data_IF_175406341952
#
_entry.id   IF_175406341952
#
_cell.length_a   1.000
_cell.length_b   1.000
_cell.length_c   1.000
_cell.angle_alpha   90.00
_cell.angle_beta   90.00
_cell.angle_gamma   90.00
#
_symmetry.space_group_name_H-M   'P 1'
#
loop_
_entity.id
_entity.type
_entity.pdbx_description
1 polymer ?
#
# COMPACT_ATOMS: atom_id res chain seq x y z
N UNK A 1 6.05 -9.34 -12.40
CA UNK A 1 5.56 -8.62 -11.07
C UNK A 1 6.51 -8.42 -9.67
N UNK A 2 7.08 -7.56 -10.08
CA UNK A 2 8.42 -7.36 -8.60
C UNK A 2 7.48 -7.17 -7.71
N UNK A 3 7.82 -8.14 -6.94
CA UNK A 3 7.36 -8.36 -4.89
C UNK A 3 8.22 -7.17 -4.06
N UNK A 4 7.96 -6.50 -3.77
CA UNK A 4 8.74 -5.06 -2.59
C UNK A 4 8.90 -5.47 -1.28
N UNK A 5 8.25 -6.73 -0.52
CA UNK A 5 8.20 -7.03 0.24
C UNK A 5 8.31 -8.35 0.53
N UNK A 6 9.59 -8.89 1.19
CA UNK A 6 9.82 -10.09 1.71
C UNK A 6 8.38 -11.03 2.21
N UNK A 7 8.20 -12.49 1.33
CA UNK A 7 7.41 -13.35 1.91
C UNK A 7 7.60 -14.43 2.19
N UNK A 8 7.13 -15.75 2.60
CA UNK A 8 7.31 -16.92 2.08
C UNK A 8 6.97 -17.73 1.60
N UNK A 9 6.60 -17.13 0.61
CA UNK A 9 6.20 -17.76 -1.12
C UNK A 9 7.49 -17.61 -2.05
N UNK A 10 8.14 -16.96 -1.77
CA UNK A 10 9.79 -16.98 -2.48
C UNK A 10 11.36 -17.59 -1.53
N UNK A 11 12.03 -18.24 -2.41
CA UNK A 11 12.78 -18.62 -1.68
C UNK A 11 14.00 -17.64 -1.40
N UNK A 12 14.67 -17.05 0.15
CA UNK A 12 15.99 -16.69 -0.09
C UNK A 12 16.62 -15.96 -1.00
N UNK A 13 17.14 -17.56 -2.07
CA UNK A 13 17.95 -17.69 -3.10
C UNK A 13 16.87 -16.37 -4.36
N UNK A 14 16.08 -16.48 -4.34
CA UNK A 14 14.94 -15.70 -5.18
C UNK A 14 15.10 -14.14 -4.78
N UNK A 15 14.87 -13.90 -3.39
CA UNK A 15 14.76 -12.66 -3.10
C UNK A 15 16.56 -11.99 -3.22
N UNK A 16 17.88 -13.16 -2.87
CA UNK A 16 18.91 -12.45 -3.16
C UNK A 16 19.49 -12.28 -4.56
N UNK A 17 18.76 -12.72 -5.19
CA UNK A 17 18.91 -12.09 -6.90
C UNK A 17 18.07 -10.99 -7.28
N UNK A 18 17.03 -11.15 -6.97
CA UNK A 18 16.22 -9.55 -6.91
C UNK A 18 16.83 -8.72 -5.96
N UNK A 19 17.64 -8.41 -4.98
CA UNK A 19 18.48 -7.62 -4.24
C UNK A 19 19.68 -7.33 -5.28
N UNK A 20 20.28 -8.11 -5.78
CA UNK A 20 21.60 -8.28 -6.67
C UNK A 20 21.04 -7.24 -7.90
N UNK A 21 19.93 -7.01 -8.00
CA UNK A 21 19.53 -6.36 -9.28
C UNK A 21 19.27 -5.24 -8.90
N UNK A 22 19.18 -4.27 -7.55
CA UNK A 22 19.18 -3.36 -7.17
C UNK A 22 17.76 -2.90 -6.74
N UNK A 23 16.67 -4.12 -6.28
CA UNK A 23 15.76 -3.66 -5.56
C UNK A 23 15.79 -3.63 -4.01
N UNK A 24 15.24 -2.89 -3.31
CA UNK A 24 15.22 -2.19 -2.16
C UNK A 24 14.08 -3.28 -1.75
N UNK A 25 13.95 -4.05 -0.43
CA UNK A 25 13.01 -4.06 -0.03
C UNK A 25 12.66 -3.34 1.20
N UNK A 26 10.72 -3.68 1.15
CA UNK A 26 10.53 -3.04 2.75
C UNK A 26 10.59 -3.80 3.65
N UNK A 27 10.50 -3.01 4.58
CA UNK A 27 10.41 -3.66 6.14
C UNK A 27 9.35 -4.02 6.86
N UNK A 28 9.23 -5.00 7.77
CA UNK A 28 8.52 -5.27 8.86
C UNK A 28 7.38 -3.89 9.32
N UNK A 29 8.84 -3.22 9.79
CA UNK A 29 9.14 -1.43 10.69
C UNK A 29 8.49 -0.56 9.34
N UNK A 30 8.65 -0.31 8.00
CA UNK A 30 8.24 0.18 7.00
C UNK A 30 6.41 0.00 7.07
N UNK A 31 5.98 -1.11 6.67
CA UNK A 31 4.81 -1.46 6.47
C UNK A 31 3.99 -0.81 8.47
N UNK A 32 4.82 -1.17 8.88
CA UNK A 32 4.24 -0.62 10.95
C UNK A 32 4.02 0.79 10.47
N UNK A 33 4.85 1.28 10.49
CA UNK A 33 4.94 3.34 9.73
C UNK A 33 3.68 3.27 9.31
N UNK A 34 3.83 2.67 8.23
CA UNK A 34 2.05 2.99 6.85
C UNK A 34 0.97 2.31 8.15
N UNK A 35 0.81 1.12 8.69
CA UNK A 35 -0.53 0.99 9.56
C UNK A 35 -1.05 2.32 10.35
N UNK A 36 0.10 2.55 11.11
CA UNK A 36 0.30 3.79 12.43
C UNK A 36 -0.46 5.43 11.68
N UNK A 37 0.31 5.53 10.55
CA UNK A 37 -0.33 6.09 9.38
C UNK A 37 -1.77 6.41 9.25
N UNK A 38 -1.83 4.95 8.44
CA UNK A 38 -3.73 5.12 8.64
C UNK A 38 -4.54 5.12 9.97
N UNK A 39 -3.99 4.19 10.64
CA UNK A 39 -4.56 4.63 11.87
C UNK A 39 -5.24 5.80 12.56
N UNK A 40 -4.20 6.95 12.21
CA UNK A 40 -3.79 8.28 13.17
C UNK A 40 -4.72 9.38 12.07
N UNK A 41 -4.53 9.34 11.12
CA UNK A 41 -5.16 10.40 10.40
C UNK A 41 -6.65 9.56 9.33
N UNK A 42 -7.64 10.54 9.70
CA UNK A 42 -9.05 9.56 8.44
C UNK A 42 -8.40 10.48 7.74
N UNK A 43 -7.80 11.69 7.08
CA UNK A 43 -8.16 12.41 5.63
C UNK A 43 -7.11 11.27 4.52
N UNK A 44 -6.86 10.32 4.57
CA UNK A 44 -6.32 9.21 4.31
C UNK A 44 -7.24 8.24 3.56
N UNK A 45 -8.51 8.43 3.94
CA UNK A 45 -9.44 6.91 4.28
C UNK A 45 -9.75 6.88 2.50
N UNK A 46 -9.90 5.95 1.86
CA UNK A 46 -10.01 5.36 0.87
C UNK A 46 -8.56 5.66 -0.21
N UNK A 47 -7.16 5.86 0.28
CA UNK A 47 -6.20 6.75 -0.84
C UNK A 47 -5.69 4.40 -0.84
N UNK A 48 -4.69 4.80 -2.26
CA UNK A 48 -3.76 3.74 -2.14
C UNK A 48 -2.52 4.05 -1.59
N UNK A 49 -2.17 3.18 -0.27
CA UNK A 49 -0.37 3.48 -0.86
C UNK A 49 0.15 2.42 -0.54
N UNK A 50 1.55 2.97 -0.64
CA UNK A 50 2.30 1.97 -1.37
C UNK A 50 3.13 1.75 -0.24
N UNK A 51 3.55 0.66 0.21
CA UNK A 51 4.50 0.55 0.89
C UNK A 51 6.23 0.11 0.70
N UNK A 52 7.12 0.76 0.49
CA UNK A 52 8.25 0.67 -0.38
C UNK A 52 9.33 0.83 0.47
N UNK A 53 10.57 0.11 -0.70
CA UNK A 53 12.01 -0.04 0.18
C UNK A 53 12.28 1.71 0.15
N UNK A 54 13.69 1.95 1.27
CA UNK A 54 13.67 3.48 1.43
C UNK A 54 14.32 4.40 0.39
N UNK A 55 14.38 3.38 -0.61
CA UNK A 55 14.81 4.58 -1.53
C UNK A 55 14.16 5.55 -2.67
N UNK A 56 12.67 4.93 -2.03
CA UNK A 56 11.61 5.73 -2.76
C UNK A 56 11.02 6.75 -1.47
N UNK A 57 10.85 6.22 -0.28
CA UNK A 57 10.43 6.99 0.69
C UNK A 57 11.09 6.68 1.80
N UNK A 58 11.84 7.44 2.40
CA UNK A 58 12.49 7.99 3.84
C UNK A 58 11.71 7.11 4.88
N UNK A 59 10.41 7.54 4.75
CA UNK A 59 9.26 6.55 5.84
C UNK A 59 9.10 5.41 5.44
N UNK A 60 9.20 4.54 4.53
CA UNK A 60 9.05 3.15 4.01
C UNK A 60 8.00 3.40 3.22
N UNK A 61 6.99 4.14 2.91
CA UNK A 61 5.60 4.05 2.46
C UNK A 61 5.09 5.31 1.54
N UNK A 62 4.67 5.60 0.38
CA UNK A 62 4.27 6.72 0.18
C UNK A 62 2.52 6.51 -0.20
N UNK A 63 1.69 7.97 -0.10
CA UNK A 63 0.22 7.83 -0.57
C UNK A 63 0.53 7.95 -1.93
N UNK A 64 -0.03 7.28 -2.86
CA UNK A 64 -0.28 7.01 -4.38
C UNK A 64 -1.18 8.04 -5.13
N UNK A 65 -2.12 8.58 -4.36
CA UNK A 65 -3.10 9.97 -4.88
C UNK A 65 -3.62 8.86 -6.41
N UNK A 66 -3.99 7.86 -6.50
CA UNK A 66 -4.66 7.45 -7.28
C UNK A 66 -6.42 6.88 -7.73
N UNK A 67 -6.78 7.81 -6.51
CA UNK A 67 -8.11 7.40 -5.95
C UNK A 67 -9.04 8.30 -7.04
N UNK A 68 -8.62 9.38 -7.11
CA UNK A 68 -9.15 10.29 -8.14
C UNK A 68 -9.14 10.22 -9.91
N UNK A 69 -9.50 9.00 -10.20
CA UNK A 69 -9.49 8.80 -11.46
C UNK A 69 -10.80 9.56 -11.92
N UNK A 70 -10.36 11.18 -12.42
CA UNK A 70 -11.22 12.27 -13.02
C UNK A 70 -11.99 12.00 -14.20
N UNK A 71 -11.65 10.77 -14.70
CA UNK A 71 -12.05 10.61 -16.29
C UNK A 71 -13.18 9.53 -16.97
N UNK A 72 -13.27 9.11 -16.09
CA UNK A 72 -14.50 8.07 -16.14
C UNK A 72 -15.58 8.13 -14.85
N UNK A 73 -16.96 8.34 -14.98
CA UNK A 73 -18.37 7.82 -14.25
C UNK A 73 -18.19 6.64 -13.88
N UNK A 74 -18.24 6.06 -14.81
CA UNK A 74 -18.44 4.04 -14.89
C UNK A 74 -17.61 4.05 -13.22
N UNK A 75 -16.11 4.56 -14.09
CA UNK A 75 -15.11 3.76 -12.26
C UNK A 75 -15.81 4.64 -11.27
N UNK A 76 -16.21 5.54 -11.24
CA UNK A 76 -16.70 6.27 -9.80
C UNK A 76 -18.14 5.14 -9.27
N UNK A 77 -19.02 5.03 -10.01
CA UNK A 77 -19.92 4.44 -10.23
C UNK A 77 -19.60 2.56 -9.41
N UNK A 78 -18.19 2.29 -9.77
CA UNK A 78 -18.17 1.07 -9.39
C UNK A 78 -17.28 1.15 -7.59
N UNK A 79 -16.70 2.56 -7.87
CA UNK A 79 -15.84 2.44 -6.68
C UNK A 79 -16.95 2.94 -5.37
N UNK A 80 -17.75 3.49 -5.63
CA UNK A 80 -18.78 3.35 -4.99
C UNK A 80 -19.84 2.48 -4.80
N UNK A 81 -19.98 1.49 -5.35
CA UNK A 81 -20.41 0.28 -4.85
C UNK A 81 -19.72 -0.92 -4.22
N UNK A 82 -18.58 -1.08 -4.62
CA UNK A 82 -16.87 -1.77 -3.88
C UNK A 82 -16.73 -1.72 -2.62
N UNK A 83 -17.25 -0.07 -2.15
CA UNK A 83 -17.34 0.53 -0.74
C UNK A 83 -18.85 0.11 -0.04
N UNK A 84 -20.01 -0.40 -0.81
CA UNK A 84 -20.89 -0.30 -0.17
C UNK A 84 -21.14 -1.75 1.15
N UNK A 85 -20.08 -2.82 1.01
CA UNK A 85 -20.23 -3.84 1.32
C UNK A 85 -18.94 -3.95 2.68
N UNK A 86 -18.27 -2.21 3.05
CA UNK A 86 -17.49 -2.18 3.75
C UNK A 86 -18.23 -0.74 4.90
N UNK A 87 -18.94 -1.66 6.06
CA UNK A 87 -19.56 -0.28 6.77
C UNK A 87 -18.08 0.25 7.51
N UNK A 88 -18.01 1.64 7.07
CA UNK A 88 -17.22 2.79 7.95
C UNK A 88 -16.96 2.37 9.78
N UNK A 89 -18.23 1.44 9.89
CA UNK A 89 -18.47 1.25 11.62
C UNK A 89 -17.51 0.34 11.86
N UNK A 90 -16.78 -0.59 10.86
CA UNK A 90 -16.36 -2.19 10.95
C UNK A 90 -15.12 -1.95 11.08
N UNK A 91 -14.25 -1.00 11.52
CA UNK A 91 -12.63 -0.36 12.23
C UNK A 91 -11.93 -1.24 11.26
N UNK A 92 -11.23 -0.43 10.07
CA UNK A 92 -10.43 -0.12 9.85
C UNK A 92 -10.03 1.43 9.68
N UNK A 93 -10.55 2.39 10.92
CA UNK A 93 -10.39 3.63 10.96
C UNK A 93 -10.80 3.99 12.44
N UNK A 94 -9.77 3.67 13.49
CA UNK A 94 -9.85 4.38 14.90
C UNK A 94 -9.35 6.41 14.57
#
# INVERSE_FOLDING_TARGET
MGRYVKTNILSEDAFAHVSSLGVVFATVEDAGQCLLRILSDTSINGHSIFVSGRKWAAQGYLDLDLEDYAGSALIQEIQEDQMKSAPASLGLFV
#
